data_IF_225151424489
#
_entry.id   IF_225151424489
#
_cell.length_a   1.000
_cell.length_b   1.000
_cell.length_c   1.000
_cell.angle_alpha   90.00
_cell.angle_beta   90.00
_cell.angle_gamma   90.00
#
_symmetry.space_group_name_H-M   'P 1'
#
loop_
_entity.id
_entity.type
_entity.pdbx_description
1 polymer ?
#
# COMPACT_ATOMS: atom_id res chain seq x y z
N UNK A 1 20.12 -26.13 25.60
CA UNK A 1 19.46 -27.77 26.06
C UNK A 1 18.54 -27.30 27.26
N UNK A 2 17.57 -26.12 27.26
CA UNK A 2 15.90 -26.40 28.10
C UNK A 2 14.94 -26.44 27.09
N UNK A 3 14.50 -28.04 27.01
CA UNK A 3 12.98 -27.81 26.29
C UNK A 3 11.98 -27.16 27.04
N UNK A 4 10.89 -26.04 26.06
CA UNK A 4 9.77 -25.83 27.11
C UNK A 4 8.65 -25.85 25.26
N UNK A 5 7.97 -26.97 25.70
CA UNK A 5 7.25 -27.59 24.97
C UNK A 5 5.91 -27.13 25.72
N UNK A 6 4.70 -26.28 24.83
CA UNK A 6 3.55 -26.27 25.48
C UNK A 6 2.66 -26.84 23.89
N UNK A 7 2.11 -27.64 24.84
CA UNK A 7 0.41 -28.48 24.01
C UNK A 7 -0.54 -27.50 23.87
N UNK A 8 -1.46 -27.73 22.51
CA UNK A 8 -2.92 -27.65 22.56
C UNK A 8 -3.84 -27.59 23.73
N UNK A 9 -4.39 -27.02 23.82
CA UNK A 9 -6.01 -27.36 23.76
C UNK A 9 -6.85 -26.84 23.14
N UNK A 10 -8.09 -27.14 22.04
CA UNK A 10 -8.68 -26.63 21.53
C UNK A 10 -10.12 -27.19 22.57
N UNK A 11 -11.24 -26.24 22.29
CA UNK A 11 -12.44 -26.20 23.26
C UNK A 11 -13.17 -25.94 22.08
N UNK A 12 -14.18 -26.91 21.65
CA UNK A 12 -15.39 -27.23 20.66
C UNK A 12 -16.40 -26.74 22.35
N UNK A 13 -17.70 -25.85 21.36
CA UNK A 13 -19.00 -26.46 22.70
C UNK A 13 -19.83 -25.95 21.29
N UNK A 14 -20.73 -26.96 21.70
CA UNK A 14 -21.95 -27.27 20.68
C UNK A 14 -22.61 -27.13 21.65
N UNK A 15 -24.29 -26.02 21.78
CA UNK A 15 -25.51 -26.06 22.12
C UNK A 15 -26.44 -25.83 21.21
N UNK A 16 -27.27 -26.69 21.10
CA UNK A 16 -28.37 -26.20 20.76
C UNK A 16 -30.06 -26.54 21.46
N UNK A 17 -30.83 -25.68 22.53
CA UNK A 17 -32.09 -26.22 22.17
C UNK A 17 -32.70 -25.27 22.22
N UNK A 18 -33.66 -25.19 21.24
CA UNK A 18 -35.59 -25.63 21.19
C UNK A 18 -36.59 -24.61 22.29
N UNK A 19 -37.28 -24.18 21.97
CA UNK A 19 -38.81 -24.76 22.87
C UNK A 19 -38.97 -22.80 23.58
N UNK A 20 -40.45 -22.48 23.75
CA UNK A 20 -41.83 -23.12 23.11
C UNK A 20 -42.72 -21.85 22.84
N UNK A 21 -43.89 -22.33 22.38
CA UNK A 21 -45.68 -21.70 22.03
C UNK A 21 -45.86 -21.28 23.58
N UNK A 22 -46.70 -20.22 23.45
CA UNK A 22 -48.00 -19.79 23.80
C UNK A 22 -49.34 -18.64 23.28
N UNK A 23 -50.20 -19.81 23.01
CA UNK A 23 -51.45 -19.26 22.47
C UNK A 23 -52.52 -19.02 23.41
N UNK A 24 -53.03 -18.02 24.11
CA UNK A 24 -54.57 -17.76 24.53
C UNK A 24 -54.57 -16.73 24.53
N UNK A 25 -56.01 -16.21 24.07
CA UNK A 25 -57.68 -16.44 23.55
C UNK A 25 -58.15 -14.97 23.80
N UNK A 26 -59.20 -15.41 22.80
CA UNK A 26 -60.54 -14.78 22.73
C UNK A 26 -60.99 -13.62 23.04
N UNK A 27 -62.53 -12.74 22.69
CA UNK A 27 -63.26 -12.42 23.28
C UNK A 27 -63.00 -10.43 22.18
N UNK A 28 -64.40 -10.01 21.37
CA UNK A 28 -65.44 -10.06 21.43
C UNK A 28 -66.04 -8.94 20.66
N UNK A 29 -66.72 -8.96 19.86
CA UNK A 29 -67.41 -7.15 19.77
C UNK A 29 -67.83 -6.58 18.32
N UNK A 30 -69.17 -7.10 17.81
CA UNK A 30 -69.33 -6.83 16.70
C UNK A 30 -70.39 -5.78 16.29
N UNK A 31 -69.60 -4.54 15.90
CA UNK A 31 -70.33 -3.47 14.88
C UNK A 31 -70.08 -3.29 13.88
N UNK A 32 -70.53 -3.39 12.31
CA UNK A 32 -70.91 -3.53 11.40
C UNK A 32 -70.60 -2.16 10.87
N UNK A 33 -69.40 -1.64 11.12
CA UNK A 33 -68.98 -0.22 10.39
C UNK A 33 -69.13 -0.96 9.09
N UNK A 34 -69.04 -0.14 7.90
CA UNK A 34 -69.03 0.01 6.20
C UNK A 34 -67.62 -0.56 6.51
N UNK A 35 -66.83 -1.08 6.07
CA UNK A 35 -65.87 -1.33 5.59
C UNK A 35 -65.09 -0.20 4.47
N UNK A 36 -64.73 0.49 4.58
CA UNK A 36 -63.99 1.64 3.99
C UNK A 36 -61.90 0.70 3.75
N UNK A 37 -62.26 -0.07 2.30
CA UNK A 37 -61.25 -0.62 2.07
C UNK A 37 -59.86 0.56 2.42
N UNK A 38 -58.70 -0.22 3.42
CA UNK A 38 -57.90 0.55 3.16
C UNK A 38 -57.01 0.53 2.55
N UNK A 39 -57.15 1.90 2.03
CA UNK A 39 -56.41 2.23 0.70
C UNK A 39 -54.62 2.11 1.11
N UNK A 40 -54.28 0.69 0.29
CA UNK A 40 -52.57 0.48 1.32
C UNK A 40 -51.70 1.76 0.88
N UNK A 41 -51.17 1.95 1.89
CA UNK A 41 -50.62 3.24 1.72
C UNK A 41 -49.78 3.27 0.44
N UNK A 42 -50.02 4.43 -0.67
CA UNK A 42 -48.91 4.44 -1.56
C UNK A 42 -47.19 5.09 -1.19
N UNK A 43 -46.34 3.90 -1.07
CA UNK A 43 -45.08 3.74 -0.67
C UNK A 43 -44.72 5.28 -1.05
N UNK A 44 -44.17 6.09 -0.35
CA UNK A 44 -43.15 6.97 -0.50
C UNK A 44 -42.22 7.13 -1.89
N UNK A 45 -42.79 8.04 -2.55
CA UNK A 45 -42.17 8.45 -3.88
C UNK A 45 -40.82 8.84 -3.79
N UNK A 46 -39.91 7.38 -3.98
CA UNK A 46 -38.30 7.41 -3.92
C UNK A 46 -37.73 8.47 -5.04
N UNK A 47 -37.17 9.04 -4.33
CA UNK A 47 -36.22 10.53 -5.24
C UNK A 47 -35.71 9.34 -5.99
N UNK A 48 -35.65 9.14 -7.62
CA UNK A 48 -35.00 8.77 -8.37
C UNK A 48 -33.87 9.25 -8.37
N UNK A 49 -33.73 10.36 -8.17
CA UNK A 49 -32.15 10.93 -8.45
C UNK A 49 -31.19 11.17 -6.68
N UNK A 50 -31.77 10.62 -5.63
CA UNK A 50 -30.90 10.46 -4.29
C UNK A 50 -29.92 9.56 -4.41
N UNK A 51 -28.83 9.92 -3.39
CA UNK A 51 -27.41 8.79 -3.16
C UNK A 51 -27.47 9.32 -1.79
N UNK A 52 -26.58 8.27 -1.68
CA UNK A 52 -25.63 8.54 -0.43
C UNK A 52 -24.66 7.39 -0.22
N UNK A 53 -23.45 8.27 0.07
CA UNK A 53 -21.96 7.40 0.50
C UNK A 53 -21.67 7.28 1.51
N UNK A 54 -21.56 6.55 2.33
CA UNK A 54 -21.16 6.10 3.97
C UNK A 54 -20.09 5.12 3.96
N UNK A 55 -18.81 5.41 4.88
CA UNK A 55 -17.78 4.71 5.18
C UNK A 55 -17.24 4.64 5.81
N UNK A 56 -15.83 5.00 6.46
CA UNK A 56 -15.39 4.88 7.44
C UNK A 56 -14.08 5.10 6.93
N UNK A 57 -13.39 6.30 7.51
CA UNK A 57 -11.80 6.91 7.70
C UNK A 57 -11.07 5.87 8.60
N UNK A 58 -9.83 5.89 8.18
CA UNK A 58 -8.74 4.78 8.83
C UNK A 58 -7.46 5.37 8.57
N UNK A 59 -6.83 5.27 9.70
CA UNK A 59 -5.43 5.52 9.14
C UNK A 59 -4.19 4.66 8.11
N UNK A 60 -3.85 4.81 6.87
CA UNK A 60 -3.11 4.54 5.86
C UNK A 60 -2.50 3.30 6.68
N UNK A 61 -1.25 3.86 7.82
CA UNK A 61 -0.84 2.58 8.55
C UNK A 61 -0.82 1.91 9.71
N UNK A 62 -2.05 1.20 9.77
CA UNK A 62 -2.88 0.24 11.01
C UNK A 62 -4.31 0.09 10.58
N UNK A 63 -4.92 0.56 9.79
CA UNK A 63 -6.56 0.60 9.32
C UNK A 63 -6.96 1.20 10.88
N UNK A 64 -6.64 1.87 11.77
CA UNK A 64 -7.13 2.21 13.21
C UNK A 64 -8.43 3.57 12.55
N UNK A 65 -9.78 3.20 12.94
CA UNK A 65 -10.28 4.52 12.85
C UNK A 65 -9.79 5.76 13.12
N UNK A 66 -10.14 6.78 12.45
CA UNK A 66 -10.10 7.80 12.52
C UNK A 66 -11.30 9.11 12.47
N UNK A 67 -11.60 9.45 13.78
CA UNK A 67 -12.84 10.26 13.96
C UNK A 67 -12.21 11.80 13.90
N UNK A 68 -13.20 12.67 13.56
CA UNK A 68 -13.26 14.19 13.31
C UNK A 68 -12.72 14.78 11.88
N UNK A 69 -12.12 14.01 11.36
CA UNK A 69 -11.59 14.32 10.24
C UNK A 69 -13.07 14.56 9.26
N UNK A 70 -12.96 15.80 8.39
CA UNK A 70 -13.49 16.06 7.56
C UNK A 70 -13.46 15.94 6.33
N UNK A 71 -14.86 15.66 5.37
CA UNK A 71 -14.45 15.01 4.08
C UNK A 71 -15.72 16.09 3.57
N UNK A 72 -15.32 16.31 2.78
CA UNK A 72 -15.34 17.83 1.99
C UNK A 72 -15.53 17.53 0.39
N UNK A 73 -16.80 17.42 -0.20
CA UNK A 73 -16.59 17.44 -1.52
C UNK A 73 -16.48 18.57 -2.32
N UNK A 74 -15.79 18.58 -3.49
CA UNK A 74 -15.06 20.20 -4.29
C UNK A 74 -16.64 20.63 -5.13
N UNK A 75 -17.62 20.01 -5.00
CA UNK A 75 -18.52 21.00 -5.42
C UNK A 75 -19.87 20.94 -4.06
N UNK A 76 -20.95 22.04 -4.21
CA UNK A 76 -21.73 22.72 -3.49
C UNK A 76 -22.43 21.28 -2.45
N UNK A 77 -21.76 20.42 -1.99
CA UNK A 77 -22.26 19.80 -1.52
C UNK A 77 -22.05 20.32 0.00
N UNK A 78 -22.58 20.08 0.81
CA UNK A 78 -22.16 20.68 2.49
C UNK A 78 -20.97 19.47 3.07
N UNK A 79 -20.07 19.70 3.43
CA UNK A 79 -18.87 18.79 4.48
C UNK A 79 -19.30 17.97 5.58
N UNK A 80 -19.11 16.68 5.67
CA UNK A 80 -19.45 15.78 6.72
C UNK A 80 -18.08 15.32 7.39
N UNK A 81 -18.23 15.48 9.47
CA UNK A 81 -17.28 15.33 9.99
C UNK A 81 -17.71 13.69 10.03
N UNK A 82 -16.14 12.88 10.18
CA UNK A 82 -16.61 11.33 10.83
C UNK A 82 -16.57 11.21 12.64
N UNK A 83 -17.55 10.04 12.62
CA UNK A 83 -17.64 10.33 14.13
C UNK A 83 -16.08 9.56 14.40
N UNK A 84 -16.18 9.67 16.03
CA UNK A 84 -15.66 8.69 16.99
C UNK A 84 -14.94 7.74 16.59
N UNK A 85 -15.82 6.89 15.51
CA UNK A 85 -15.61 5.29 15.23
C UNK A 85 -15.03 5.62 12.88
N UNK A 86 -14.70 7.33 12.54
CA UNK A 86 -14.23 7.05 11.67
C UNK A 86 -15.65 7.34 11.02
N UNK A 87 -16.54 6.69 11.05
CA UNK A 87 -17.89 6.22 10.05
C UNK A 87 -18.24 8.12 9.76
N UNK A 88 -18.35 8.17 8.57
CA UNK A 88 -19.16 9.60 7.68
C UNK A 88 -20.25 9.02 6.73
N UNK A 89 -21.27 9.94 6.37
CA UNK A 89 -22.59 9.77 5.31
C UNK A 89 -22.24 10.94 4.64
N UNK A 90 -21.98 11.15 3.53
CA UNK A 90 -22.59 11.97 2.54
C UNK A 90 -23.87 11.59 1.76
N UNK A 91 -24.52 12.84 1.72
CA UNK A 91 -25.89 12.22 1.31
C UNK A 91 -26.81 13.47 0.25
N UNK A 92 -27.69 13.60 -0.59
CA UNK A 92 -28.32 14.12 -1.22
C UNK A 92 -29.50 13.89 -1.91
N UNK A 93 -30.66 14.69 -2.44
CA UNK A 93 -31.66 14.58 -3.32
C UNK A 93 -31.50 14.79 -4.70
N UNK A 94 -29.98 15.58 -4.93
CA UNK A 94 -30.03 15.85 -6.06
C UNK A 94 -29.37 14.80 -7.30
N UNK A 95 -29.70 15.05 -8.50
CA UNK A 95 -28.56 14.45 -9.27
C UNK A 95 -27.22 13.88 -9.09
N UNK A 96 -26.18 13.09 -9.00
CA UNK A 96 -24.77 12.81 -8.49
C UNK A 96 -24.53 13.70 -9.57
N UNK A 97 -23.10 14.02 -9.26
CA UNK A 97 -22.36 14.54 -10.61
C UNK A 97 -22.11 13.25 -11.63
N UNK A 98 -21.73 13.70 -13.06
CA UNK A 98 -21.78 12.81 -14.45
C UNK A 98 -20.39 12.41 -14.15
N UNK A 99 -19.52 12.90 -13.90
CA UNK A 99 -17.95 12.92 -13.75
C UNK A 99 -17.28 12.31 -12.15
N UNK A 100 -16.09 11.64 -11.98
CA UNK A 100 -15.96 11.37 -10.54
C UNK A 100 -15.51 12.84 -10.35
N UNK A 101 -15.30 13.10 -9.20
CA UNK A 101 -14.91 14.39 -8.20
C UNK A 101 -14.07 14.59 -7.29
N UNK A 102 -13.54 15.29 -6.99
CA UNK A 102 -12.65 15.48 -5.77
C UNK A 102 -13.07 15.02 -4.58
N UNK A 103 -13.07 14.83 -3.42
CA UNK A 103 -13.59 14.74 -2.13
C UNK A 103 -12.04 15.13 -1.40
N UNK A 104 -12.31 15.99 -0.71
CA UNK A 104 -11.31 16.72 -0.05
C UNK A 104 -11.62 15.88 2.05
N UNK A 105 -10.48 15.10 2.24
CA UNK A 105 -10.25 14.74 3.50
C UNK A 105 -9.31 15.55 4.22
N UNK A 106 -9.67 15.84 5.25
CA UNK A 106 -8.74 16.92 6.05
C UNK A 106 -9.17 17.00 7.57
N UNK A 107 -8.52 17.63 8.74
CA UNK A 107 -8.44 17.40 9.67
C UNK A 107 -7.36 18.12 10.56
N UNK A 108 -7.64 18.15 11.76
CA UNK A 108 -6.11 18.33 12.98
C UNK A 108 -5.39 17.05 12.94
N UNK A 109 -3.84 17.34 13.17
CA UNK A 109 -3.56 16.04 13.23
C UNK A 109 -3.25 14.97 12.02
N UNK A 110 -4.00 15.70 10.67
CA UNK A 110 -3.75 14.47 9.40
C UNK A 110 -3.44 15.74 8.33
N UNK A 111 -2.64 15.16 7.41
CA UNK A 111 -2.22 15.15 6.14
C UNK A 111 -3.95 15.38 5.12
N UNK A 112 -3.78 16.55 5.00
CA UNK A 112 -4.98 16.85 4.31
C UNK A 112 -4.79 16.04 2.42
N UNK A 113 -5.66 15.65 1.96
CA UNK A 113 -5.91 14.82 0.91
C UNK A 113 -6.66 14.69 -0.42
N UNK A 114 -6.90 14.57 -1.59
CA UNK A 114 -8.18 14.60 -2.35
C UNK A 114 -7.95 12.98 -3.02
N UNK A 115 -9.15 12.36 -2.75
CA UNK A 115 -9.56 11.39 -3.47
C UNK A 115 -10.53 11.90 -4.22
N UNK A 116 -10.90 10.74 -5.70
CA UNK A 116 -11.85 10.74 -6.49
C UNK A 116 -13.24 9.70 -6.51
N UNK A 117 -14.15 10.29 -6.29
CA UNK A 117 -15.31 9.10 -6.14
C UNK A 117 -16.19 9.32 -7.06
N UNK A 118 -16.41 8.31 -7.94
CA UNK A 118 -17.46 8.12 -8.91
C UNK A 118 -18.93 8.37 -8.01
N UNK A 119 -19.96 9.02 -8.36
CA UNK A 119 -20.86 9.53 -7.59
C UNK A 119 -22.13 8.84 -8.56
N UNK A 120 -23.21 7.77 -8.01
CA UNK A 120 -24.04 7.13 -8.43
C UNK A 120 -25.54 6.87 -7.65
N UNK A 121 -26.05 6.93 -8.39
CA UNK A 121 -27.76 7.10 -7.79
C UNK A 121 -28.06 5.75 -6.79
N UNK A 122 -28.45 6.05 -5.71
CA UNK A 122 -28.76 5.05 -4.53
C UNK A 122 -27.60 4.99 -4.02
N UNK A 123 -28.32 3.94 -2.71
CA UNK A 123 -27.04 3.92 -1.85
C UNK A 123 -26.25 3.34 -1.74
N UNK A 124 -24.72 3.67 -1.13
CA UNK A 124 -23.45 3.19 -1.16
C UNK A 124 -22.83 3.14 0.54
N UNK A 125 -22.67 1.94 0.52
CA UNK A 125 -22.13 1.75 2.29
C UNK A 125 -20.12 1.14 2.12
N UNK A 126 -20.00 0.91 3.08
CA UNK A 126 -18.46 0.00 2.61
C UNK A 126 -17.12 1.03 2.01
N UNK A 127 -17.50 2.24 1.66
CA UNK A 127 -16.26 2.73 1.08
C UNK A 127 -15.01 2.89 2.63
N UNK A 128 -14.10 2.85 2.44
CA UNK A 128 -12.66 3.31 2.87
C UNK A 128 -11.74 4.27 2.65
N UNK A 129 -11.90 5.29 3.39
CA UNK A 129 -10.86 6.34 2.73
C UNK A 129 -9.73 6.56 3.89
N UNK A 130 -8.55 6.00 3.54
CA UNK A 130 -7.19 5.60 4.02
C UNK A 130 -6.40 7.16 4.70
N UNK A 131 -6.09 7.99 5.95
CA UNK A 131 -5.84 8.93 5.49
C UNK A 131 -4.66 9.08 6.38
N UNK A 132 -3.68 9.80 6.16
CA UNK A 132 -2.35 9.99 6.84
C UNK A 132 -2.02 10.84 8.04
N UNK A 133 -1.68 10.60 9.49
CA UNK A 133 -1.49 10.80 10.41
C UNK A 133 0.08 12.15 9.93
N UNK A 134 -0.90 13.55 10.60
CA UNK A 134 0.43 14.62 10.48
C UNK A 134 1.02 14.56 12.04
N UNK A 135 1.75 13.02 12.10
CA UNK A 135 2.32 12.82 13.38
C UNK A 135 3.59 11.73 13.48
N UNK A 136 4.93 11.68 14.40
CA UNK A 136 5.54 10.62 14.02
C UNK A 136 5.35 9.05 13.71
N UNK A 137 4.97 8.65 13.38
CA UNK A 137 6.65 8.41 12.63
C UNK A 137 6.96 9.52 11.03
N UNK A 138 5.32 9.61 10.73
CA UNK A 138 5.53 10.43 9.47
C UNK A 138 6.07 11.45 9.48
N UNK A 139 6.95 11.87 8.21
CA UNK A 139 7.61 13.16 8.15
C UNK A 139 7.44 13.46 6.32
N UNK A 140 6.59 14.35 6.31
CA UNK A 140 6.88 15.11 4.57
C UNK A 140 7.80 15.41 3.89
N UNK A 141 9.14 15.09 4.92
CA UNK A 141 10.55 15.66 4.15
C UNK A 141 10.93 14.62 3.89
N UNK A 142 10.90 13.63 4.88
CA UNK A 142 11.98 12.34 4.57
C UNK A 142 10.68 11.40 3.64
N UNK A 143 9.23 11.61 3.29
CA UNK A 143 8.67 10.85 2.05
C UNK A 143 9.06 11.44 1.03
N UNK A 144 9.43 13.23 0.86
CA UNK A 144 10.19 13.67 0.06
C UNK A 144 11.43 13.10 -0.52
N UNK A 145 11.94 13.23 0.13
CA UNK A 145 13.59 12.36 -0.09
C UNK A 145 13.28 11.25 -0.79
N UNK A 146 12.62 9.92 0.13
CA UNK A 146 12.62 8.71 0.42
C UNK A 146 12.37 8.26 -1.61
N UNK A 147 10.68 9.18 -1.53
CA UNK A 147 9.54 8.44 -2.70
C UNK A 147 9.79 9.34 -3.70
N UNK A 148 10.56 10.71 -3.50
CA UNK A 148 9.82 11.35 -4.47
C UNK A 148 11.51 12.14 -5.18
N UNK A 149 12.24 11.82 -4.66
CA UNK A 149 13.97 12.32 -4.73
C UNK A 149 14.45 13.19 -4.59
N UNK A 150 13.67 14.31 -3.57
CA UNK A 150 14.19 15.60 -3.22
C UNK A 150 15.85 15.69 -2.83
N UNK A 151 16.15 14.73 -2.34
CA UNK A 151 17.58 14.93 -1.84
C UNK A 151 18.64 14.33 -3.48
N UNK A 152 18.14 14.00 -4.05
CA UNK A 152 19.22 13.57 -4.90
C UNK A 152 19.76 14.49 -6.23
N UNK A 153 18.37 14.52 -6.53
CA UNK A 153 18.67 15.68 -8.02
C UNK A 153 18.12 16.84 -8.07
N UNK A 154 18.21 18.11 -9.05
CA UNK A 154 17.79 18.63 -9.36
C UNK A 154 16.77 18.60 -10.62
N UNK A 155 15.43 18.28 -10.28
CA UNK A 155 13.76 17.85 -10.56
C UNK A 155 13.22 17.40 -10.49
N UNK A 156 13.39 16.49 -9.00
CA UNK A 156 12.37 16.38 -7.53
C UNK A 156 11.73 17.81 -7.66
N UNK A 157 10.50 17.72 -7.12
CA UNK A 157 9.94 16.08 -6.61
C UNK A 157 9.29 15.27 -7.73
N UNK A 158 9.54 14.04 -8.37
CA UNK A 158 9.08 13.34 -9.43
C UNK A 158 8.00 12.59 -8.97
N UNK A 159 6.91 12.61 -9.76
CA UNK A 159 6.20 11.87 -9.50
C UNK A 159 6.23 10.06 -8.51
N UNK A 160 5.54 9.34 -8.03
CA UNK A 160 5.86 7.82 -7.11
C UNK A 160 5.91 7.20 -8.42
N UNK A 161 7.38 6.31 -8.50
CA UNK A 161 7.31 5.42 -9.16
C UNK A 161 7.44 3.68 -8.79
N UNK A 162 6.96 3.60 -8.14
CA UNK A 162 6.61 2.32 -7.28
C UNK A 162 5.82 1.36 -8.69
N UNK A 163 6.21 0.04 -8.53
CA UNK A 163 5.53 -1.27 -8.82
C UNK A 163 4.20 -1.41 -8.95
N UNK A 164 3.56 -1.77 -9.90
CA UNK A 164 1.78 -2.02 -9.48
C UNK A 164 1.75 -3.89 -9.35
N UNK A 165 2.57 -4.32 -9.71
CA UNK A 165 2.57 -6.04 -9.56
C UNK A 165 3.85 -6.51 -9.26
N UNK A 166 3.70 -7.48 -8.46
CA UNK A 166 4.83 -8.71 -7.89
C UNK A 166 5.90 -8.58 -8.84
N UNK A 167 7.14 -8.28 -8.70
CA UNK A 167 7.94 -8.17 -9.58
C UNK A 167 8.38 -10.15 -9.82
N UNK A 168 9.20 -10.72 -11.22
CA UNK A 168 10.02 -11.40 -11.53
C UNK A 168 11.79 -10.78 -11.26
N UNK A 169 12.39 -11.81 -10.53
CA UNK A 169 14.26 -11.17 -10.81
C UNK A 169 14.68 -12.15 -11.05
N UNK A 170 15.67 -11.88 -12.57
CA UNK A 170 16.57 -12.85 -13.10
C UNK A 170 17.89 -12.44 -12.33
N UNK A 171 19.20 -13.32 -11.62
CA UNK A 171 20.48 -13.32 -11.37
C UNK A 171 21.14 -13.82 -12.22
N UNK A 172 22.03 -12.85 -12.88
CA UNK A 172 23.02 -13.84 -13.38
C UNK A 172 24.10 -14.30 -12.58
N UNK A 173 24.81 -15.63 -12.95
CA UNK A 173 25.75 -16.31 -12.20
C UNK A 173 26.89 -15.74 -12.59
N UNK A 174 27.84 -15.07 -13.66
CA UNK A 174 28.82 -15.05 -13.99
C UNK A 174 29.11 -13.33 -14.38
N UNK A 175 30.13 -12.95 -13.75
CA UNK A 175 30.56 -11.50 -13.98
C UNK A 175 30.28 -11.23 -15.78
N UNK A 176 30.13 -9.80 -15.66
CA UNK A 176 31.19 -9.41 -17.21
C UNK A 176 31.97 -10.21 -17.95
N UNK A 177 32.85 -10.52 -17.83
CA UNK A 177 33.78 -11.44 -18.41
C UNK A 177 33.46 -12.94 -18.34
N UNK A 178 32.31 -13.23 -17.87
CA UNK A 178 32.22 -15.46 -17.92
C UNK A 178 32.57 -15.52 -16.79
N UNK A 179 33.28 -15.38 -15.70
CA UNK A 179 33.70 -15.81 -14.91
C UNK A 179 32.40 -15.99 -13.91
N UNK A 180 32.47 -17.46 -13.37
CA UNK A 180 31.93 -17.66 -12.40
C UNK A 180 31.48 -16.92 -10.94
N UNK A 181 30.37 -16.28 -10.32
CA UNK A 181 30.43 -15.98 -8.98
C UNK A 181 30.44 -16.70 -8.12
N UNK A 182 31.21 -16.54 -6.72
CA UNK A 182 31.13 -17.59 -5.73
C UNK A 182 29.54 -18.28 -5.69
N UNK A 183 29.79 -19.04 -4.89
CA UNK A 183 28.38 -19.63 -4.34
C UNK A 183 27.96 -19.05 -3.06
N UNK A 184 28.80 -18.19 -2.27
CA UNK A 184 28.70 -17.81 -1.04
C UNK A 184 27.87 -16.48 -1.26
N UNK A 185 28.65 -16.17 -1.91
CA UNK A 185 28.03 -14.26 -2.66
C UNK A 185 27.04 -14.17 -3.26
N UNK A 186 26.13 -15.44 -4.62
CA UNK A 186 24.97 -15.79 -4.85
C UNK A 186 24.23 -16.28 -3.72
N UNK A 187 24.86 -17.06 -2.31
CA UNK A 187 23.64 -16.86 -1.32
C UNK A 187 23.15 -15.57 -0.67
N UNK A 188 24.36 -14.98 -0.44
CA UNK A 188 23.93 -13.42 -0.08
C UNK A 188 23.16 -12.71 -0.70
N UNK A 189 23.18 -12.84 -1.85
CA UNK A 189 22.33 -11.91 -3.07
C UNK A 189 21.46 -12.31 -3.09
N UNK A 190 20.73 -13.89 -3.62
CA UNK A 190 19.66 -14.12 -3.37
C UNK A 190 18.77 -14.21 -2.07
N UNK A 191 19.40 -14.44 -1.16
CA UNK A 191 18.57 -13.97 0.71
C UNK A 191 18.17 -12.68 0.76
N UNK A 192 18.99 -11.63 0.22
CA UNK A 192 18.38 -10.27 0.41
C UNK A 192 17.12 -9.94 -0.91
N UNK A 193 17.59 -10.53 -1.67
CA UNK A 193 16.40 -10.25 -2.74
C UNK A 193 14.96 -10.85 -2.41
N UNK A 194 14.54 -11.85 -1.87
CA UNK A 194 13.45 -13.05 -1.44
C UNK A 194 13.30 -11.50 -0.17
N UNK A 195 13.84 -11.32 0.61
CA UNK A 195 12.86 -10.72 1.66
C UNK A 195 12.93 -8.90 0.96
N UNK A 196 13.83 -8.56 -0.03
CA UNK A 196 13.49 -7.28 -0.70
C UNK A 196 12.05 -6.71 -0.69
N UNK A 197 11.46 -7.32 -1.58
CA UNK A 197 10.11 -7.17 -2.26
C UNK A 197 9.11 -7.04 -1.17
N UNK A 198 8.79 -7.77 -0.28
CA UNK A 198 8.09 -7.71 1.22
C UNK A 198 8.55 -6.58 1.81
N UNK A 199 9.70 -6.28 2.47
CA UNK A 199 10.12 -5.22 3.25
C UNK A 199 9.61 -4.12 2.16
N UNK A 200 10.30 -3.71 1.22
CA UNK A 200 9.54 -2.59 0.63
C UNK A 200 8.35 -2.21 -0.12
N UNK A 201 7.27 -3.33 0.26
CA UNK A 201 6.26 -3.09 -0.29
C UNK A 201 5.10 -3.30 0.98
N UNK A 202 5.50 -3.37 2.12
CA UNK A 202 4.96 -4.16 3.36
C UNK A 202 3.93 -4.65 3.13
N UNK A 203 4.47 -5.82 2.23
CA UNK A 203 3.76 -6.98 2.25
C UNK A 203 2.63 -6.82 0.73
N UNK A 204 2.38 -5.91 0.60
CA UNK A 204 1.74 -5.58 -0.01
C UNK A 204 1.91 -6.33 -1.77
N UNK A 205 3.45 -6.59 -2.11
CA UNK A 205 3.69 -7.32 -2.91
C UNK A 205 5.05 -8.60 -2.58
N UNK A 206 5.07 -9.19 -3.81
CA UNK A 206 5.72 -10.39 -3.13
C UNK A 206 6.64 -10.71 -4.36
N UNK A 207 7.73 -11.63 -4.16
CA UNK A 207 8.94 -11.47 -5.13
C UNK A 207 7.98 -12.88 -6.10
N UNK A 208 7.94 -12.58 -7.16
CA UNK A 208 6.89 -13.56 -8.65
C UNK A 208 7.47 -14.85 -8.16
N UNK A 209 8.65 -14.65 -8.83
CA UNK A 209 10.23 -15.71 -9.10
C UNK A 209 11.35 -14.98 -8.94
N UNK A 210 12.72 -16.42 -8.86
CA UNK A 210 13.90 -15.89 -8.60
C UNK A 210 13.98 -17.23 -9.41
N UNK A 211 15.01 -16.52 -10.83
CA UNK A 211 15.44 -17.34 -11.99
C UNK A 211 16.94 -17.10 -11.76
N UNK A 212 17.63 -17.63 -11.97
CA UNK A 212 19.27 -17.95 -11.87
C UNK A 212 19.86 -18.33 -13.38
N UNK A 213 20.64 -17.58 -13.97
CA UNK A 213 21.26 -18.23 -15.01
C UNK A 213 23.10 -17.76 -15.28
N UNK A 214 23.37 -18.08 -16.30
CA UNK A 214 24.91 -17.72 -17.14
C UNK A 214 24.47 -16.78 -18.46
N UNK A 215 22.96 -17.03 -18.89
CA UNK A 215 23.52 -16.11 -19.87
C UNK A 215 22.43 -14.74 -19.22
N UNK A 216 22.80 -13.64 -20.29
CA UNK A 216 22.37 -12.35 -20.32
C UNK A 216 20.68 -12.90 -20.45
N UNK A 217 19.67 -12.08 -19.91
CA UNK A 217 17.98 -11.88 -20.01
C UNK A 217 17.84 -10.90 -20.60
N UNK A 218 17.13 -10.98 -21.77
CA UNK A 218 16.64 -9.68 -22.54
C UNK A 218 15.52 -9.21 -21.34
N UNK A 219 15.58 -7.57 -21.41
CA UNK A 219 14.81 -6.96 -20.22
C UNK A 219 13.15 -7.01 -21.14
N UNK A 220 12.24 -7.20 -19.79
CA UNK A 220 11.36 -7.60 -20.20
C UNK A 220 10.22 -7.36 -19.06
N UNK A 221 9.27 -7.08 -19.51
CA UNK A 221 7.79 -6.36 -18.67
C UNK A 221 7.82 -7.52 -17.58
N UNK A 222 7.90 -7.02 -15.91
CA UNK A 222 7.50 -7.51 -14.85
C UNK A 222 8.83 -7.79 -14.28
N UNK A 223 9.99 -7.87 -15.31
CA UNK A 223 11.11 -8.60 -14.65
C UNK A 223 12.48 -7.62 -14.36
N UNK A 224 12.67 -7.29 -13.21
CA UNK A 224 14.27 -7.44 -12.77
C UNK A 224 14.99 -7.47 -13.23
N UNK A 225 16.24 -7.22 -13.85
CA UNK A 225 17.88 -8.10 -13.99
C UNK A 225 18.72 -7.61 -13.70
N UNK A 226 19.41 -8.24 -12.85
CA UNK A 226 20.54 -7.86 -12.05
C UNK A 226 22.01 -9.05 -12.37
N UNK A 227 22.64 -8.27 -12.69
CA UNK A 227 23.99 -8.33 -13.60
C UNK A 227 25.04 -7.85 -12.14
N UNK A 228 26.17 -8.80 -12.31
CA UNK A 228 27.34 -9.00 -11.33
C UNK A 228 28.69 -8.40 -11.98
N UNK A 229 29.39 -7.31 -11.83
CA UNK A 229 30.32 -7.05 -12.20
C UNK A 229 31.66 -7.01 -11.29
N UNK A 230 32.64 -7.54 -11.85
CA UNK A 230 34.06 -7.58 -11.20
C UNK A 230 34.91 -6.49 -11.96
N UNK A 231 35.14 -5.12 -11.90
CA UNK A 231 36.14 -3.97 -12.28
C UNK A 231 36.87 -3.82 -10.82
N UNK A 232 38.19 -3.98 -11.05
CA UNK A 232 39.04 -3.86 -10.39
C UNK A 232 39.24 -1.95 -9.96
N UNK A 233 39.12 -1.23 -11.19
CA UNK A 233 39.04 0.51 -10.94
C UNK A 233 38.16 0.89 -10.70
N UNK A 234 36.67 0.20 -10.33
CA UNK A 234 35.81 0.62 -9.60
C UNK A 234 36.07 0.26 -8.31
N UNK A 235 36.16 1.63 -7.26
CA UNK A 235 36.44 1.80 -5.76
C UNK A 235 35.29 2.56 -4.90
N UNK A 236 34.45 2.86 -5.74
CA UNK A 236 33.71 3.60 -5.08
C UNK A 236 31.64 3.56 -5.06
N UNK A 237 31.26 2.85 -6.03
CA UNK A 237 30.12 2.12 -6.11
C UNK A 237 29.88 1.00 -6.27
N UNK A 238 28.86 0.74 -5.27
CA UNK A 238 28.95 -0.56 -4.40
C UNK A 238 27.57 -1.32 -5.46
N UNK A 239 26.63 -0.53 -6.13
CA UNK A 239 25.81 -0.75 -7.17
C UNK A 239 24.88 0.54 -7.99
N UNK A 240 24.06 -0.08 -8.71
CA UNK A 240 23.34 1.22 -9.41
C UNK A 240 21.90 0.38 -10.19
N UNK A 241 20.73 0.95 -9.59
CA UNK A 241 19.91 0.33 -10.00
C UNK A 241 18.45 1.63 -10.70
N UNK A 242 17.90 1.25 -11.48
CA UNK A 242 17.43 1.95 -12.42
C UNK A 242 15.47 1.96 -11.66
N UNK A 243 15.61 3.05 -10.85
CA UNK A 243 14.45 3.44 -10.13
C UNK A 243 13.17 3.47 -10.62
N UNK A 244 12.33 2.92 -10.19
CA UNK A 244 11.06 2.26 -10.35
C UNK A 244 10.53 1.56 -11.53
N UNK A 245 11.70 1.31 -12.72
CA UNK A 245 11.45 1.16 -14.01
C UNK A 245 11.38 -0.45 -14.12
N UNK A 246 10.30 -0.52 -15.80
CA UNK A 246 9.28 -2.01 -15.62
C UNK A 246 9.72 -2.24 -17.38
N UNK A 247 10.45 -2.77 -17.77
CA UNK A 247 11.57 -3.91 -17.40
C UNK A 247 12.31 -2.80 -16.44
N UNK A 248 13.12 -3.56 -15.16
CA UNK A 248 13.90 -3.33 -14.15
C UNK A 248 15.32 -3.71 -14.58
N UNK A 249 16.39 -2.73 -13.96
CA UNK A 249 17.93 -3.53 -13.80
C UNK A 249 18.48 -3.20 -12.54
N UNK A 250 19.42 -4.26 -12.33
CA UNK A 250 20.49 -3.68 -11.17
C UNK A 250 21.50 -4.37 -11.73
N UNK A 251 22.52 -3.65 -11.58
CA UNK A 251 24.44 -3.87 -11.70
C UNK A 251 24.75 -3.97 -9.73
N UNK A 252 25.38 -5.28 -9.93
CA UNK A 252 26.00 -4.52 -8.48
C UNK A 252 27.95 -5.59 -8.32
N UNK A 253 28.49 -4.37 -7.99
CA UNK A 253 29.68 -4.25 -8.45
C UNK A 253 30.44 -5.27 -7.51
N UNK A 254 30.60 -6.30 -7.70
CA UNK A 254 31.68 -7.09 -6.79
C UNK A 254 32.56 -6.83 -5.94
N UNK A 255 33.52 -6.98 -4.86
CA UNK A 255 34.44 -7.01 -4.15
C UNK A 255 34.51 -5.31 -4.10
N UNK A 256 33.74 -3.88 -4.60
CA UNK A 256 33.45 -3.18 -4.09
C UNK A 256 33.80 -2.44 -2.30
N UNK A 257 32.47 -2.99 -2.09
CA UNK A 257 31.94 -2.73 -0.92
C UNK A 257 31.70 -3.72 0.28
N UNK A 258 32.78 -4.57 -0.32
CA UNK A 258 33.26 -5.52 0.37
C UNK A 258 33.35 -5.86 2.14
N UNK A 259 33.38 -6.62 2.88
CA UNK A 259 34.18 -7.32 4.20
C UNK A 259 34.73 -8.43 4.51
N UNK A 260 36.15 -8.94 4.56
CA UNK A 260 36.47 -10.33 3.86
C UNK A 260 35.70 -11.08 3.00
N UNK A 261 35.19 -11.78 3.20
CA UNK A 261 34.81 -13.16 2.19
C UNK A 261 33.29 -12.35 1.82
N UNK A 262 32.76 -11.37 2.33
CA UNK A 262 31.32 -11.11 2.02
C UNK A 262 31.83 -9.57 0.76
N UNK A 263 31.59 -10.26 -0.19
CA UNK A 263 31.74 -9.70 -1.54
C UNK A 263 30.82 -8.68 -1.96
N UNK A 264 29.82 -8.90 -1.69
CA UNK A 264 28.46 -8.05 -1.92
C UNK A 264 27.57 -7.89 -0.61
N UNK A 265 27.52 -7.21 -0.15
CA UNK A 265 26.68 -7.09 1.23
C UNK A 265 25.27 -7.51 1.13
N UNK A 266 24.01 -7.37 1.67
CA UNK A 266 22.98 -7.82 1.78
C UNK A 266 22.04 -6.42 1.58
N UNK A 267 23.06 -5.72 2.59
CA UNK A 267 22.38 -4.05 2.64
C UNK A 267 22.64 -3.47 1.26
N UNK A 268 23.54 -3.82 0.21
CA UNK A 268 23.90 -3.65 -0.74
C UNK A 268 22.65 -3.51 -2.22
N UNK A 269 22.43 -5.18 -1.49
CA UNK A 269 21.47 -5.73 -2.62
C UNK A 269 20.05 -4.81 -2.35
N UNK A 270 19.91 -5.20 -1.01
CA UNK A 270 18.47 -4.70 -0.29
C UNK A 270 18.24 -3.16 -0.66
N UNK A 271 19.42 -2.15 -1.01
CA UNK A 271 19.47 -1.09 -1.39
C UNK A 271 18.95 -0.07 -2.59
N UNK A 272 19.89 -1.25 -3.67
CA UNK A 272 19.18 -1.66 -4.86
C UNK A 272 18.05 -1.85 -5.24
N UNK A 273 17.98 -3.04 -4.33
CA UNK A 273 16.54 -3.10 -4.64
C UNK A 273 15.36 -2.21 -4.41
N UNK A 274 15.27 -1.54 -3.28
CA UNK A 274 14.83 -0.35 -2.71
C UNK A 274 14.45 1.16 -4.16
N UNK A 275 15.64 1.09 -4.95
CA UNK A 275 15.87 1.86 -6.37
C UNK A 275 15.25 1.04 -7.46
N UNK A 276 15.19 0.22 -7.54
CA UNK A 276 14.25 -0.85 -8.43
C UNK A 276 12.94 -0.98 -8.25
N UNK A 277 12.58 -0.75 -7.21
CA UNK A 277 11.37 -0.67 -6.41
C UNK A 277 10.61 0.74 -6.27
N UNK A 278 11.34 1.88 -6.53
CA UNK A 278 10.95 3.45 -6.73
C UNK A 278 11.38 4.33 -5.87
N UNK A 279 12.43 4.02 -5.19
CA UNK A 279 12.79 4.72 -3.23
C UNK A 279 13.97 5.41 -4.23
N UNK A 280 14.56 6.76 -3.53
CA UNK A 280 15.77 7.47 -4.13
C UNK A 280 16.50 7.49 -2.60
N UNK A 281 18.11 7.95 -2.65
CA UNK A 281 18.30 8.29 -1.39
C UNK A 281 17.50 9.48 -0.28
N UNK A 282 17.93 9.18 0.82
CA UNK A 282 17.95 9.54 2.16
C UNK A 282 18.97 10.63 2.85
N UNK A 283 19.26 11.63 3.50
CA UNK A 283 20.24 11.98 3.91
C UNK A 283 20.84 10.95 5.39
N UNK A 284 19.82 10.44 5.79
CA UNK A 284 19.48 10.12 6.97
C UNK A 284 20.85 8.50 6.97
N UNK A 285 21.95 8.53 7.81
CA UNK A 285 22.64 7.25 7.46
C UNK A 285 22.34 6.09 8.50
N UNK A 286 20.99 6.29 8.94
CA UNK A 286 20.59 4.88 9.73
C UNK A 286 19.57 4.23 8.77
N UNK A 287 19.42 4.79 7.70
CA UNK A 287 18.24 4.27 6.69
C UNK A 287 19.26 3.64 5.28
N UNK A 288 18.87 2.48 5.11
CA UNK A 288 19.27 1.44 4.44
C UNK A 288 19.31 2.25 2.85
N UNK A 289 18.53 3.52 2.33
CA UNK A 289 18.96 4.13 1.14
C UNK A 289 19.76 5.33 1.77
N UNK A 290 20.82 5.66 2.56
CA UNK A 290 21.81 6.09 2.49
C UNK A 290 22.53 5.80 1.34
N UNK A 291 23.03 6.80 0.85
CA UNK A 291 24.04 6.29 -0.58
C UNK A 291 25.46 6.07 0.10
N UNK A 292 25.72 5.88 1.00
CA UNK A 292 27.17 5.17 1.56
C UNK A 292 26.56 4.00 2.43
N UNK A 293 27.07 3.10 2.83
CA UNK A 293 26.96 1.51 3.93
C UNK A 293 28.56 1.73 4.35
N UNK A 294 28.04 1.33 5.52
CA UNK A 294 29.11 1.27 6.78
C UNK A 294 29.79 -0.29 6.35
N UNK A 295 31.06 -0.04 6.73
CA UNK A 295 32.16 -1.00 6.35
C UNK A 295 32.18 -2.45 6.97
N UNK A 296 30.78 -2.90 7.74
CA UNK A 296 30.52 -4.00 8.43
C UNK A 296 29.86 -5.20 7.66
N UNK A 297 29.74 -4.68 6.42
CA UNK A 297 28.39 -5.32 5.55
C UNK A 297 27.32 -6.21 6.28
N UNK A 298 26.45 -5.38 7.24
CA UNK A 298 25.22 -5.82 7.75
C UNK A 298 24.54 -6.36 6.42
N UNK A 299 23.47 -7.58 6.94
CA UNK A 299 22.43 -8.11 6.02
C UNK A 299 21.74 -7.05 5.62
N UNK A 300 21.43 -6.06 6.24
CA UNK A 300 20.90 -4.63 6.09
C UNK A 300 19.15 -4.79 6.47
N UNK A 301 18.73 -3.59 7.06
CA UNK A 301 17.46 -3.99 7.11
C UNK A 301 16.73 -2.40 6.96
N UNK A 302 15.14 -2.38 6.64
CA UNK A 302 14.82 -1.00 6.71
C UNK A 302 15.00 -0.41 7.91
N UNK A 303 15.03 1.15 7.54
CA UNK A 303 14.52 2.08 9.13
C UNK A 303 13.34 1.73 9.32
N UNK A 304 13.07 2.04 10.57
CA UNK A 304 10.91 2.08 11.05
C UNK A 304 10.61 3.82 9.85
N UNK A 305 11.18 4.04 9.86
CA UNK A 305 11.06 5.55 8.95
C UNK A 305 10.80 5.01 7.25
N UNK A 306 11.66 4.16 6.62
CA UNK A 306 11.79 3.63 5.73
C UNK A 306 10.51 2.42 4.97
N UNK A 307 10.24 1.70 6.28
CA UNK A 307 9.49 0.85 6.11
C UNK A 307 8.10 1.56 6.06
N UNK A 308 7.67 2.58 7.09
CA UNK A 308 6.41 3.32 7.09
C UNK A 308 5.95 4.05 5.82
N UNK A 309 7.07 5.04 5.50
CA UNK A 309 6.97 5.68 4.53
C UNK A 309 6.73 4.42 3.25
N UNK A 310 7.71 3.54 3.08
CA UNK A 310 7.35 2.99 1.98
C UNK A 310 5.83 2.17 1.66
N UNK A 311 5.45 1.65 3.19
CA UNK A 311 3.90 1.53 3.06
C UNK A 311 2.66 2.62 2.53
N UNK A 312 3.54 3.75 2.77
CA UNK A 312 2.64 4.66 2.30
C UNK A 312 2.70 5.03 0.58
N UNK A 313 3.78 4.53 -0.23
CA UNK A 313 4.43 4.79 -1.33
C UNK A 313 3.48 3.39 -1.81
N UNK A 314 3.07 3.00 -1.54
CA UNK A 314 2.31 1.38 -2.35
C UNK A 314 1.20 1.35 -1.68
N UNK A 315 0.54 2.06 -0.84
CA UNK A 315 -0.61 2.07 -1.25
C UNK A 315 -1.04 3.51 -2.11
N UNK A 316 -0.35 3.86 -2.65
CA UNK A 316 -0.76 5.38 -3.37
C UNK A 316 -0.88 4.40 -5.01
N UNK A 317 -1.53 5.13 -5.95
CA UNK A 317 -1.17 4.86 -7.53
C UNK A 317 0.02 5.38 -7.77
N UNK A 318 0.59 4.50 -8.92
CA UNK A 318 2.16 5.12 -9.41
C UNK A 318 1.81 6.40 -10.25
N UNK A 319 2.38 7.12 -10.07
CA UNK A 319 2.54 8.55 -10.71
C UNK A 319 1.67 9.60 -9.94
N UNK A 320 1.73 9.12 -8.25
CA UNK A 320 0.96 10.12 -7.36
C UNK A 320 2.16 11.51 -6.95
N UNK A 321 1.45 12.52 -7.10
CA UNK A 321 2.48 13.42 -7.02
C UNK A 321 2.51 14.47 -5.85
N UNK A 322 1.96 13.59 -4.39
CA UNK A 322 2.17 14.08 -2.94
C UNK A 322 1.45 12.96 -2.57
N UNK A 323 1.90 12.02 -1.25
CA UNK A 323 1.78 11.08 -0.81
C UNK A 323 0.01 11.12 -0.76
N UNK A 324 -0.64 12.01 -0.80
CA UNK A 324 -1.93 12.25 -0.82
C UNK A 324 -2.80 13.35 -1.54
N UNK A 325 -1.93 13.00 -3.11
CA UNK A 325 -2.61 13.79 -4.61
C UNK A 325 -2.96 13.48 -5.61
N UNK A 326 -4.06 12.36 -5.29
CA UNK A 326 -3.99 11.51 -6.19
C UNK A 326 -4.43 12.00 -8.29
N UNK A 327 -3.84 11.61 -9.10
CA UNK A 327 -3.87 12.30 -10.43
C UNK A 327 -5.43 11.98 -10.86
N UNK A 328 -6.16 13.14 -11.12
CA UNK A 328 -7.40 13.34 -12.09
C UNK A 328 -7.78 12.02 -13.27
N UNK A 329 -6.59 11.53 -13.76
CA UNK A 329 -6.38 10.36 -14.58
C UNK A 329 -6.38 8.88 -14.63
N UNK A 330 -6.13 9.17 -13.19
CA UNK A 330 -5.92 7.59 -12.88
C UNK A 330 -7.59 7.08 -12.02
N UNK A 331 -8.73 7.88 -12.53
CA UNK A 331 -9.95 7.43 -11.94
C UNK A 331 -10.20 5.76 -12.55
N UNK A 332 -9.61 5.14 -13.36
CA UNK A 332 -9.20 3.68 -13.32
C UNK A 332 -9.26 2.78 -12.39
N UNK A 333 -8.28 3.44 -11.32
CA UNK A 333 -8.46 2.26 -10.29
C UNK A 333 -9.49 2.99 -9.36
N UNK A 334 -10.81 2.29 -9.84
CA UNK A 334 -12.10 1.55 -8.68
C UNK A 334 -10.61 1.33 -7.67
N UNK A 335 -11.04 2.21 -6.73
CA UNK A 335 -11.19 1.61 -5.11
C UNK A 335 -11.97 -0.06 -5.87
N UNK A 336 -11.70 -0.72 -5.69
CA UNK A 336 -12.33 -2.21 -5.97
C UNK A 336 -12.74 -2.59 -4.81
N UNK A 337 -13.82 -1.80 -4.08
CA UNK A 337 -14.32 -2.25 -3.00
C UNK A 337 -14.14 -4.05 -2.64
N UNK A 338 -13.10 -4.09 -2.21
CA UNK A 338 -12.93 -5.70 -1.53
C UNK A 338 -14.61 -5.79 -0.57
N UNK A 339 -15.29 -5.86 -1.14
CA UNK A 339 -17.04 -6.36 -0.84
C UNK A 339 -15.94 -7.61 -0.02
N UNK A 340 -15.92 -8.06 1.26
CA UNK A 340 -15.86 -8.89 2.47
C UNK A 340 -17.32 -9.33 1.67
N UNK A 341 -16.71 -11.07 1.55
CA UNK A 341 -17.84 -11.80 1.37
C UNK A 341 -17.80 -12.41 3.03
#
# INVERSE_FOLDING_TARGET
MILLTIQRRRAAAVVALLWSVAQIACGGGSSSSASTTPTTPTPPAVNPNAWSVAGQIVATNGGQSLGGAQVAPSWGLAAVTADGQGAFQLSDTTAPPSNPYPVSVSGAGLVTHNIWVSWQRGARSGVTIDAIRDAPPFSMDFYRQLVRGTYDQPGAPYAVFRWMDSPSVYLKTVDQNGRPVEPEVLAVVKDAIQRSVPAWTSGRLSLAALETGTDRRSPATGWINIDIRRDPNEKRICGFANIGANPGSITLNDDVCSCGSNKIPGAVVLHEMGHALGFFHVPDRGSIMFPFIAGDCPAGRLSDAESYHAAIAYSRPRGNLEPDRDPSSLSQFTYTLLLAR
#
